data_IF_055999583929
#
_entry.id   IF_055999583929
#
_cell.length_a   1.000
_cell.length_b   1.000
_cell.length_c   1.000
_cell.angle_alpha   90.00
_cell.angle_beta   90.00
_cell.angle_gamma   90.00
#
_symmetry.space_group_name_H-M   'P 1'
#
loop_
_entity.id
_entity.type
_entity.pdbx_description
1 polymer ?
#
# COMPACT_ATOMS: atom_id res chain seq x y z
N UNK A 1 9.57 -10.49 8.68
CA UNK A 1 8.11 -10.13 9.08
C UNK A 1 7.88 -10.36 7.38
N UNK A 2 6.72 -10.11 6.55
CA UNK A 2 6.26 -10.36 5.36
C UNK A 2 6.12 -9.33 4.53
N UNK A 3 5.29 -7.98 5.60
CA UNK A 3 4.80 -6.76 5.35
C UNK A 3 5.67 -6.17 6.60
N UNK A 4 5.70 -4.76 6.06
CA UNK A 4 6.66 -3.70 7.23
C UNK A 4 5.39 -2.59 7.50
N UNK A 5 5.65 -1.96 8.35
CA UNK A 5 4.30 -1.00 8.79
C UNK A 5 5.42 -0.13 9.59
N UNK A 6 4.91 1.35 8.94
CA UNK A 6 5.64 2.61 9.11
C UNK A 6 4.31 3.21 9.03
N UNK A 7 4.53 4.85 10.07
CA UNK A 7 3.64 5.73 10.27
C UNK A 7 3.15 5.89 11.66
N UNK A 8 1.65 6.47 11.14
CA UNK A 8 0.68 6.17 11.90
C UNK A 8 -0.07 4.92 12.38
N UNK A 9 -0.70 4.14 13.10
CA UNK A 9 -1.53 2.94 13.68
C UNK A 9 -2.61 2.89 13.00
N UNK A 10 -3.01 3.80 13.77
CA UNK A 10 -4.46 4.02 12.91
C UNK A 10 -5.32 4.95 12.08
N UNK A 11 -4.03 5.48 11.04
CA UNK A 11 -4.43 6.39 9.76
C UNK A 11 -5.34 5.59 9.27
N UNK A 12 -6.66 6.37 8.90
CA UNK A 12 -8.07 6.15 7.67
C UNK A 12 -6.94 6.19 6.26
N UNK A 13 -5.90 6.59 6.46
CA UNK A 13 -5.18 6.22 4.60
C UNK A 13 -3.56 5.45 4.68
N UNK A 14 -3.70 4.40 3.92
CA UNK A 14 -2.64 3.02 4.01
C UNK A 14 -2.29 3.08 2.65
N UNK A 15 -1.07 3.41 2.50
CA UNK A 15 0.02 2.87 1.70
C UNK A 15 0.94 1.97 1.46
N UNK A 16 0.56 1.15 0.21
CA UNK A 16 1.01 0.06 -0.37
C UNK A 16 2.52 0.09 -0.82
N UNK A 17 3.23 -0.07 -0.83
CA UNK A 17 4.48 -0.37 -1.59
C UNK A 17 4.89 -1.76 -1.95
N UNK A 18 6.17 -1.50 -2.48
CA UNK A 18 7.53 -2.19 -2.50
C UNK A 18 8.46 -1.49 -2.92
N UNK A 19 9.33 -1.44 -1.92
CA UNK A 19 10.45 -0.17 -1.82
C UNK A 19 11.86 -1.21 -1.58
N UNK A 20 13.16 -0.54 -1.99
CA UNK A 20 14.58 -0.91 -1.71
C UNK A 20 14.91 0.02 -0.57
N UNK A 21 14.44 1.29 -0.57
CA UNK A 21 15.23 2.56 0.10
C UNK A 21 14.35 2.67 1.62
N UNK A 22 14.24 2.14 2.76
CA UNK A 22 13.61 2.45 4.06
C UNK A 22 13.74 3.53 4.39
N UNK A 23 14.90 4.24 4.20
CA UNK A 23 15.20 5.21 4.67
C UNK A 23 14.66 6.62 3.94
N UNK A 24 14.38 6.43 2.88
CA UNK A 24 13.57 7.25 2.20
C UNK A 24 12.37 7.38 2.39
N UNK A 25 11.79 6.45 2.73
CA UNK A 25 10.22 6.25 3.39
C UNK A 25 10.26 6.80 4.38
N UNK A 26 10.96 7.09 5.33
CA UNK A 26 11.04 7.13 6.48
C UNK A 26 10.82 8.69 6.90
N UNK A 27 11.84 9.05 6.11
CA UNK A 27 11.89 10.40 5.84
C UNK A 27 10.67 11.29 5.24
N UNK A 28 9.99 10.78 4.05
CA UNK A 28 8.83 11.06 3.66
C UNK A 28 7.24 11.21 4.90
N UNK A 29 7.31 9.84 5.15
CA UNK A 29 6.53 10.18 6.78
C UNK A 29 6.79 11.22 7.74
N UNK A 30 7.88 11.60 8.11
CA UNK A 30 8.55 13.13 8.84
C UNK A 30 8.00 14.07 8.26
N UNK A 31 8.10 14.53 7.03
CA UNK A 31 7.82 15.17 6.74
C UNK A 31 6.12 15.32 6.63
N UNK A 32 5.82 14.32 6.19
CA UNK A 32 4.24 14.07 6.28
C UNK A 32 3.25 14.29 7.85
N UNK A 33 4.28 13.71 8.70
CA UNK A 33 3.85 13.78 9.67
C UNK A 33 3.48 15.27 10.37
N UNK A 34 5.09 16.64 9.82
CA UNK A 34 4.89 17.68 9.83
C UNK A 34 4.06 18.45 9.65
N UNK A 35 3.19 18.10 8.41
CA UNK A 35 2.60 19.00 7.85
C UNK A 35 1.02 18.33 8.67
N UNK A 36 0.83 17.89 9.39
CA UNK A 36 -0.15 17.11 9.63
C UNK A 36 -1.01 15.74 9.32
N UNK A 37 -0.26 15.02 8.19
CA UNK A 37 -0.61 14.47 7.90
C UNK A 37 -0.45 12.76 8.29
N UNK A 38 -1.74 12.25 8.92
CA UNK A 38 -1.60 10.49 9.41
C UNK A 38 -1.89 9.61 7.95
N UNK A 39 -0.74 9.13 8.20
CA UNK A 39 -0.69 8.10 6.93
C UNK A 39 0.04 6.60 7.29
N UNK A 40 -0.19 5.67 7.26
CA UNK A 40 0.28 4.25 7.60
C UNK A 40 0.60 4.00 5.91
N UNK A 41 2.43 3.34 6.70
CA UNK A 41 2.69 2.57 5.28
C UNK A 41 2.77 0.92 5.21
N UNK A 42 2.22 0.15 4.50
CA UNK A 42 2.87 -1.01 4.41
C UNK A 42 3.24 -1.37 3.19
N UNK A 43 5.04 -1.74 3.88
CA UNK A 43 5.96 -1.99 3.12
C UNK A 43 5.98 -3.64 2.94
N UNK A 44 5.38 -4.11 1.11
CA UNK A 44 5.82 -5.14 1.08
C UNK A 44 6.97 -6.17 1.10
N UNK A 45 7.87 -7.02 1.92
CA UNK A 45 9.26 -6.84 1.49
C UNK A 45 9.73 -8.03 0.65
N UNK A 46 8.69 -9.28 1.01
CA UNK A 46 8.79 -10.41 0.36
C UNK A 46 7.83 -10.57 -0.83
N UNK A 47 7.50 -9.84 -1.69
CA UNK A 47 6.13 -9.74 -2.56
C UNK A 47 5.94 -11.23 -3.15
N UNK A 48 6.41 -12.60 -3.47
CA UNK A 48 6.16 -13.63 -3.80
C UNK A 48 6.37 -14.53 -2.71
N UNK A 49 5.55 -15.49 -2.24
CA UNK A 49 4.29 -16.01 -2.66
C UNK A 49 3.39 -14.44 -1.94
N UNK A 50 2.54 -14.18 -2.35
CA UNK A 50 1.72 -12.89 -1.61
C UNK A 50 0.58 -13.78 -0.61
N UNK A 51 0.87 -13.51 0.65
CA UNK A 51 0.13 -14.10 1.31
C UNK A 51 -0.96 -13.11 2.10
N UNK A 52 -2.19 -13.48 1.82
CA UNK A 52 -3.81 -12.44 2.07
C UNK A 52 -3.36 -13.03 3.90
N UNK A 53 -3.54 -13.95 4.26
CA UNK A 53 -3.82 -13.40 6.07
C UNK A 53 -2.58 -12.29 6.68
N UNK A 54 -1.20 -12.69 5.96
CA UNK A 54 -0.61 -11.92 6.77
C UNK A 54 -0.43 -10.03 6.22
N UNK A 55 -1.38 -10.31 4.98
CA UNK A 55 -1.71 -8.64 4.45
C UNK A 55 -2.81 -8.42 5.23
N UNK A 56 -3.60 -9.02 5.33
CA UNK A 56 -5.59 -8.40 6.32
C UNK A 56 -4.54 -7.99 7.76
N UNK A 57 -3.76 -9.12 8.02
CA UNK A 57 -3.24 -8.64 9.58
C UNK A 57 -2.48 -7.37 9.79
N UNK A 58 -2.07 -6.88 8.83
CA UNK A 58 -2.02 -5.04 8.93
C UNK A 58 -2.76 -4.11 8.92
N UNK A 59 -4.39 -4.08 8.69
CA UNK A 59 -5.46 -3.76 8.83
C UNK A 59 -6.47 -4.00 9.57
N UNK A 60 -7.20 -2.71 10.11
CA UNK A 60 -7.54 -2.40 11.22
C UNK A 60 -9.25 -1.64 11.02
N UNK A 61 -10.22 -1.44 11.63
CA UNK A 61 -11.31 -1.03 11.23
C UNK A 61 -11.48 0.75 10.69
N UNK A 62 -9.79 1.26 10.90
CA UNK A 62 -9.57 2.65 11.03
C UNK A 62 -9.39 2.74 9.61
N UNK A 63 -8.97 1.43 8.91
CA UNK A 63 -8.82 2.39 7.61
C UNK A 63 -10.24 2.14 6.83
N UNK A 64 -10.05 3.82 6.05
CA UNK A 64 -10.96 3.95 4.92
C UNK A 64 -10.69 3.99 3.31
N UNK A 65 -9.46 4.06 3.46
CA UNK A 65 -8.29 4.27 1.97
C UNK A 65 -7.50 3.46 2.05
N UNK A 66 -7.20 3.19 0.74
CA UNK A 66 -5.71 2.43 0.36
C UNK A 66 -5.18 2.70 -0.90
N UNK A 67 -4.22 3.48 -0.90
CA UNK A 67 -3.09 3.52 -1.97
C UNK A 67 -2.02 3.31 -2.66
N UNK A 68 -2.51 2.24 -3.74
CA UNK A 68 -1.33 1.49 -4.19
C UNK A 68 -0.47 2.31 -5.01
N UNK A 69 0.98 2.05 -4.47
CA UNK A 69 1.72 3.08 -5.40
C UNK A 69 3.10 1.87 -6.05
N UNK A 70 3.05 1.59 -7.26
CA UNK A 70 3.77 1.11 -7.80
C UNK A 70 4.60 1.78 -9.03
N UNK A 71 5.45 0.72 -9.26
CA UNK A 71 6.74 1.57 -10.17
C UNK A 71 5.96 0.20 -11.22
N UNK A 72 5.35 1.01 -12.94
CA UNK A 72 4.73 0.26 -14.18
C UNK A 72 4.87 1.29 -15.07
N UNK A 73 5.41 0.06 -16.09
CA UNK A 73 5.35 0.75 -17.14
C UNK A 73 3.74 0.72 -18.14
N UNK A 74 3.48 2.07 -18.55
CA UNK A 74 2.25 2.24 -19.24
C UNK A 74 2.18 1.25 -20.46
N UNK A 75 0.78 0.02 -20.13
CA UNK A 75 0.31 -1.01 -21.34
C UNK A 75 1.22 -2.09 -20.92
N UNK A 76 2.19 -2.31 -19.88
CA UNK A 76 3.15 -3.20 -19.52
C UNK A 76 1.86 -4.53 -19.29
N UNK A 77 1.05 -4.28 -18.74
CA UNK A 77 0.17 -5.39 -17.95
C UNK A 77 -1.35 -5.45 -18.92
N UNK A 78 -1.75 -6.61 -19.22
CA UNK A 78 -2.69 -7.58 -20.10
C UNK A 78 -3.98 -6.64 -19.40
N UNK A 79 -4.30 -6.37 -18.16
CA UNK A 79 -5.51 -6.30 -17.32
C UNK A 79 -5.01 -4.52 -17.64
N UNK A 80 -4.49 -4.06 -18.02
CA UNK A 80 -4.60 -2.53 -17.35
C UNK A 80 -3.27 -2.20 -16.26
N UNK A 81 -3.46 -3.00 -15.21
CA UNK A 81 -3.11 -2.95 -13.40
C UNK A 81 -1.97 -3.43 -13.12
N UNK A 82 -1.45 -2.67 -12.27
CA UNK A 82 -0.24 -3.19 -11.53
C UNK A 82 -0.49 -4.49 -10.91
N UNK A 83 0.62 -5.29 -11.13
CA UNK A 83 0.09 -6.67 -9.75
C UNK A 83 0.56 -6.46 -8.34
N UNK A 84 0.53 -5.51 -7.51
CA UNK A 84 0.35 -5.23 -6.38
C UNK A 84 -0.60 -4.73 -5.83
N UNK A 85 -1.31 -3.82 -7.13
CA UNK A 85 -2.67 -3.75 -6.88
C UNK A 85 -3.58 -4.27 -6.93
N UNK A 86 -3.44 -5.55 -8.06
CA UNK A 86 -4.53 -7.00 -8.18
C UNK A 86 -4.24 -7.53 -7.01
N UNK A 87 -3.32 -7.86 -6.53
CA UNK A 87 -3.05 -8.66 -5.15
C UNK A 87 -3.92 -7.84 -3.89
N UNK A 88 -4.27 -6.75 -3.75
CA UNK A 88 -4.08 -5.81 -2.55
C UNK A 88 -6.12 -6.02 -3.03
N UNK A 89 -6.27 -5.45 -4.15
CA UNK A 89 -8.01 -5.40 -4.13
C UNK A 89 -8.55 -7.09 -4.45
N UNK A 90 -7.36 -7.99 -4.90
CA UNK A 90 -8.11 -9.53 -4.32
C UNK A 90 -8.20 -9.76 -3.36
N UNK A 91 -7.04 -9.61 -2.43
CA UNK A 91 -7.09 -9.83 -0.85
C UNK A 91 -8.67 -9.21 0.01
N UNK A 92 -9.33 -8.79 -0.58
CA UNK A 92 -9.96 -7.67 0.29
C UNK A 92 -11.39 -7.81 -0.27
N UNK A 93 -11.98 -8.74 -1.44
CA UNK A 93 -13.04 -8.62 -1.86
C UNK A 93 -14.06 -9.57 -1.01
N UNK A 94 -13.37 -10.73 -0.67
CA UNK A 94 -14.13 -11.92 0.11
C UNK A 94 -14.18 -11.48 1.84
N UNK A 95 -13.40 -10.31 2.33
CA UNK A 95 -13.55 -10.10 4.11
C UNK A 95 -14.14 -8.77 4.21
N UNK A 96 -14.56 -8.50 5.27
CA UNK A 96 -15.03 -7.54 6.34
C UNK A 96 -14.19 -6.44 5.38
N UNK A 97 -13.45 -5.80 5.16
CA UNK A 97 -12.70 -4.99 4.29
C UNK A 97 -12.90 -4.62 2.77
N UNK A 98 -14.14 -5.84 2.41
CA UNK A 98 -14.13 -5.18 0.97
C UNK A 98 -15.18 -3.50 0.15
N UNK A 99 -15.37 -2.78 1.91
CA UNK A 99 -15.64 -1.82 1.90
C UNK A 99 -14.57 -0.56 1.70
N UNK A 100 -13.20 -1.14 1.62
CA UNK A 100 -12.24 -0.04 1.49
C UNK A 100 -12.09 0.52 0.05
N UNK A 101 -12.13 1.60 -0.29
CA UNK A 101 -11.87 2.18 -1.58
C UNK A 101 -10.09 2.38 -1.59
N UNK A 102 -9.91 1.50 -3.45
CA UNK A 102 -8.50 1.29 -3.41
C UNK A 102 -7.85 2.21 -4.69
N UNK A 103 -7.16 2.99 -4.36
CA UNK A 103 -6.66 3.63 -5.62
C UNK A 103 -5.51 3.11 -5.90
N UNK A 104 -5.17 3.62 -7.22
CA UNK A 104 -3.94 2.94 -8.24
C UNK A 104 -3.21 3.79 -8.43
N UNK A 105 -1.64 4.34 -8.15
CA UNK A 105 -0.97 5.46 -8.52
C UNK A 105 0.24 4.99 -9.05
N UNK A 106 0.93 4.76 -10.23
CA UNK A 106 1.59 4.22 -10.81
C UNK A 106 3.04 5.48 -11.04
N UNK A 107 4.10 4.88 -10.62
CA UNK A 107 4.96 5.93 -10.12
C UNK A 107 5.61 6.75 -11.58
N UNK A 108 5.30 6.47 -12.22
CA UNK A 108 5.58 7.12 -13.77
C UNK A 108 5.20 8.33 -13.67
N UNK A 109 4.00 8.65 -13.09
CA UNK A 109 2.79 9.79 -13.16
C UNK A 109 3.73 11.16 -12.44
N UNK A 110 4.47 10.79 -11.87
CA UNK A 110 5.39 11.41 -10.77
C UNK A 110 6.96 12.13 -10.91
N UNK A 111 7.37 11.33 -11.97
CA UNK A 111 8.84 11.85 -13.07
C UNK A 111 8.71 12.13 -13.87
#
# INVERSE_FOLDING_TARGET
>A
RLFEEYGTKDAELVVVVILTNREQLQSALQELSKAGKEIRVILARLYRPWSVKHFLATLNDKVKHIAVIEQTQAGSFASGFAPLFQDVVSSLVTTPYSHINVTFHPWNQYS
#
